data_IF_616326617585
#
_entry.id   IF_616326617585
#
_cell.length_a   1.000
_cell.length_b   1.000
_cell.length_c   1.000
_cell.angle_alpha   90.00
_cell.angle_beta   90.00
_cell.angle_gamma   90.00
#
_symmetry.space_group_name_H-M   'P 1'
#
loop_
_entity.id
_entity.type
_entity.pdbx_description
1 polymer ?
#
# COMPACT_ATOMS: atom_id res chain seq x y z
N UNK A 1 -8.36 -16.05 9.56
CA UNK A 1 -7.56 -15.17 8.61
C UNK A 1 -6.50 -14.41 9.02
N UNK A 2 -5.53 -15.32 9.40
CA UNK A 2 -3.59 -14.93 9.55
C UNK A 2 -3.10 -14.04 9.22
N UNK A 3 -3.60 -13.14 9.20
CA UNK A 3 -2.59 -11.95 8.35
C UNK A 3 -1.74 -10.76 9.54
N UNK A 4 -1.09 -10.58 9.14
CA UNK A 4 -0.20 -9.69 10.46
C UNK A 4 0.43 -8.43 9.70
N UNK A 5 -0.82 -7.31 9.56
CA UNK A 5 0.14 -6.10 8.61
C UNK A 5 1.69 -5.41 9.19
N UNK A 6 1.83 -5.72 10.72
CA UNK A 6 2.72 -4.97 11.60
C UNK A 6 3.96 -5.58 11.26
N UNK A 7 3.76 -6.87 11.53
CA UNK A 7 4.81 -8.06 11.26
C UNK A 7 5.41 -7.95 9.84
N UNK A 8 4.35 -7.86 9.15
CA UNK A 8 4.73 -8.01 7.59
C UNK A 8 5.69 -7.18 6.95
N UNK A 9 4.79 -5.70 7.59
CA UNK A 9 5.76 -4.35 7.32
C UNK A 9 7.31 -4.36 7.66
N UNK A 10 7.49 -4.81 9.15
CA UNK A 10 8.55 -4.56 9.65
C UNK A 10 9.58 -5.99 8.76
N UNK A 11 9.18 -7.21 8.35
CA UNK A 11 10.18 -7.80 7.57
C UNK A 11 10.58 -7.50 6.45
N UNK A 12 9.07 -6.96 5.74
CA UNK A 12 9.57 -6.18 4.11
C UNK A 12 10.91 -4.96 4.22
N UNK A 13 10.65 -3.96 5.57
CA UNK A 13 11.77 -3.29 5.62
C UNK A 13 12.97 -3.84 6.11
N UNK A 14 12.74 -4.43 6.83
CA UNK A 14 14.10 -5.17 7.09
C UNK A 14 15.28 -5.73 5.94
N UNK A 15 14.16 -6.34 5.16
CA UNK A 15 14.70 -6.97 3.98
C UNK A 15 15.42 -6.15 3.03
N UNK A 16 14.58 -4.92 2.75
CA UNK A 16 15.26 -3.87 1.83
C UNK A 16 16.01 -3.07 1.91
N UNK A 17 16.36 -3.42 3.88
CA UNK A 17 18.00 -2.64 4.06
C UNK A 17 18.91 -3.89 3.29
N UNK A 18 18.60 -5.16 3.87
CA UNK A 18 19.45 -5.74 3.44
C UNK A 18 19.70 -5.50 1.66
N UNK A 19 18.73 -5.25 1.05
CA UNK A 19 18.70 -4.84 -0.70
C UNK A 19 20.01 -3.91 -0.85
N UNK A 20 19.02 -3.26 -0.18
CA UNK A 20 20.05 -1.06 -0.22
C UNK A 20 21.80 -1.47 -0.07
N UNK A 21 22.10 -2.76 1.35
CA UNK A 21 23.22 -3.15 1.63
C UNK A 21 24.25 -3.74 0.44
N UNK A 22 23.21 -4.68 -0.61
CA UNK A 22 23.85 -5.79 -1.64
C UNK A 22 23.88 -5.05 -2.67
N UNK A 23 23.08 -4.19 -3.25
CA UNK A 23 22.85 -3.43 -4.56
C UNK A 23 22.56 -2.14 -4.19
N UNK A 24 23.44 -1.03 -3.94
CA UNK A 24 22.96 -0.05 -3.40
C UNK A 24 22.68 0.80 -4.07
N UNK A 25 22.93 0.61 -5.80
CA UNK A 25 22.76 1.54 -6.80
C UNK A 25 21.66 1.52 -7.35
N UNK A 26 21.28 0.37 -7.66
CA UNK A 26 20.06 -0.36 -8.00
C UNK A 26 18.38 0.16 -7.35
N UNK A 27 19.33 -0.25 -5.81
CA UNK A 27 17.99 0.26 -4.62
C UNK A 27 17.80 1.86 -4.85
N UNK A 28 18.73 2.12 -4.92
CA UNK A 28 18.96 4.21 -5.11
C UNK A 28 17.86 4.44 -6.17
N UNK A 29 18.22 3.84 -7.06
CA UNK A 29 17.23 4.14 -8.84
C UNK A 29 16.05 3.43 -8.34
N UNK A 30 15.60 3.09 -8.17
CA UNK A 30 14.32 2.25 -7.53
C UNK A 30 13.24 3.35 -6.40
N UNK A 31 14.26 3.99 -5.08
CA UNK A 31 13.84 4.81 -4.36
C UNK A 31 13.88 6.34 -5.43
N UNK A 32 14.43 6.78 -5.86
CA UNK A 32 14.58 8.00 -6.62
C UNK A 32 13.29 7.73 -7.65
N UNK A 33 12.66 7.03 -8.15
CA UNK A 33 12.03 6.44 -9.26
C UNK A 33 10.39 6.50 -8.40
N UNK A 34 10.31 5.57 -7.17
CA UNK A 34 9.35 6.06 -6.47
C UNK A 34 8.62 7.26 -5.86
N UNK A 35 9.81 7.89 -4.51
CA UNK A 35 9.68 9.19 -4.59
C UNK A 35 9.14 10.38 -5.91
N UNK A 36 10.11 10.05 -6.99
CA UNK A 36 9.24 11.31 -8.21
C UNK A 36 7.59 10.97 -8.39
N UNK A 37 7.38 9.48 -8.35
CA UNK A 37 6.00 8.97 -8.82
C UNK A 37 4.80 9.62 -8.10
N UNK A 38 5.07 9.05 -6.40
CA UNK A 38 4.52 9.54 -5.58
C UNK A 38 4.68 10.83 -5.11
N UNK A 39 5.24 11.90 -5.53
CA UNK A 39 5.37 13.34 -5.35
C UNK A 39 3.87 13.87 -5.97
N UNK A 40 3.38 15.16 -5.84
CA UNK A 40 2.75 15.75 -6.29
C UNK A 40 3.02 16.48 -7.42
N UNK A 41 1.92 16.36 -8.42
CA UNK A 41 2.01 16.50 -9.95
C UNK A 41 0.47 16.73 -10.14
N UNK A 42 0.28 16.29 -11.30
CA UNK A 42 -1.57 17.03 -11.37
C UNK A 42 -2.52 16.35 -10.73
N UNK A 43 -2.13 15.33 -9.91
CA UNK A 43 -2.47 14.96 -8.93
C UNK A 43 -2.01 14.91 -7.16
N UNK A 44 -2.50 15.11 -6.24
CA UNK A 44 -1.83 15.88 -5.11
C UNK A 44 -1.25 14.35 -4.51
N UNK A 45 -0.65 14.45 -3.95
CA UNK A 45 -0.35 13.78 -3.19
C UNK A 45 -0.76 12.24 -2.46
N UNK A 46 -2.07 13.07 -1.60
CA UNK A 46 -2.95 12.30 -0.92
C UNK A 46 -3.57 11.39 -1.75
N UNK A 47 -3.99 12.04 -3.18
CA UNK A 47 -4.47 11.08 -4.49
C UNK A 47 -3.53 10.24 -4.53
N UNK A 48 -2.68 10.11 -5.16
CA UNK A 48 -1.63 9.25 -5.14
C UNK A 48 -1.81 7.83 -4.12
N UNK A 49 -1.24 7.95 -3.12
CA UNK A 49 -1.66 7.21 -2.29
C UNK A 49 -3.07 6.06 -1.98
N UNK A 50 -4.35 7.08 -2.69
CA UNK A 50 -5.00 6.28 -2.39
C UNK A 50 -4.99 5.73 -3.68
N UNK A 51 -4.31 5.79 -4.93
CA UNK A 51 -4.29 5.07 -6.54
C UNK A 51 -3.53 3.83 -5.70
N UNK A 52 -2.09 3.89 -5.17
CA UNK A 52 -1.61 3.13 -4.81
C UNK A 52 -1.99 2.48 -3.98
N UNK A 53 -3.42 2.09 -3.12
CA UNK A 53 -3.55 1.25 -2.08
C UNK A 53 -5.01 0.71 -3.05
N UNK A 54 -5.63 1.04 -3.79
CA UNK A 54 -6.19 0.32 -4.70
C UNK A 54 -5.85 -0.05 -5.97
N UNK A 55 -4.07 0.39 -6.18
CA UNK A 55 -3.54 -0.40 -7.20
C UNK A 55 -3.16 -2.22 -6.30
N UNK A 56 -2.46 -1.69 -5.54
CA UNK A 56 -2.03 -2.70 -4.31
C UNK A 56 -3.40 -4.14 -3.86
N UNK A 57 -4.45 -3.72 -3.81
CA UNK A 57 -5.84 -4.39 -3.66
C UNK A 57 -5.59 -5.49 -5.27
N UNK A 58 -5.95 -4.81 -6.33
CA UNK A 58 -6.00 -4.92 -7.57
C UNK A 58 -4.26 -6.12 -7.97
N UNK A 59 -3.60 -5.84 -7.73
CA UNK A 59 -2.26 -6.80 -7.96
C UNK A 59 -2.35 -7.74 -6.78
N UNK A 60 -3.35 -7.45 -6.19
CA UNK A 60 -3.25 -8.83 -4.67
C UNK A 60 -1.93 -9.07 -4.03
N UNK A 61 -1.35 -7.48 -3.54
CA UNK A 61 0.00 -8.08 -2.80
C UNK A 61 0.10 -7.49 -1.77
N UNK A 62 0.01 -8.52 -1.04
CA UNK A 62 -0.18 -8.62 0.93
C UNK A 62 0.37 -7.56 1.51
N UNK A 63 1.61 -7.46 0.56
CA UNK A 63 3.06 -7.21 1.20
C UNK A 63 3.03 -5.56 1.05
N UNK A 64 2.36 -5.18 -0.08
CA UNK A 64 2.02 -3.69 -0.27
C UNK A 64 1.04 -2.86 0.35
N UNK A 65 -0.05 -3.35 1.04
CA UNK A 65 -1.55 -3.33 1.27
C UNK A 65 -1.05 -2.56 2.80
N UNK A 66 -0.25 -2.91 3.70
CA UNK A 66 -0.19 -2.36 5.19
C UNK A 66 0.45 -1.04 4.75
N UNK A 67 1.44 -1.31 3.81
CA UNK A 67 2.15 0.24 3.67
C UNK A 67 1.29 1.26 2.99
N UNK A 68 0.65 1.05 2.33
CA UNK A 68 -0.39 1.98 0.89
C UNK A 68 -1.40 1.90 2.30
N UNK A 69 -1.72 1.30 3.05
CA UNK A 69 -3.03 1.74 3.97
C UNK A 69 -2.26 3.13 5.13
N UNK A 70 -0.90 2.80 5.57
CA UNK A 70 -0.74 3.53 6.45
C UNK A 70 -0.32 4.96 5.66
N UNK A 71 0.13 4.90 4.60
CA UNK A 71 0.34 6.23 3.58
C UNK A 71 -1.07 7.40 3.65
N UNK A 72 -2.10 5.97 3.22
CA UNK A 72 -3.56 6.91 3.16
C UNK A 72 -4.12 7.33 4.48
N UNK A 73 -4.07 6.66 5.43
CA UNK A 73 -3.96 7.14 7.03
C UNK A 73 -3.59 8.39 7.37
N UNK A 74 -2.20 8.27 7.53
CA UNK A 74 -1.16 9.45 7.42
C UNK A 74 -1.94 10.69 6.27
N UNK A 75 -2.30 10.39 5.65
CA UNK A 75 -2.71 11.74 4.87
C UNK A 75 -4.22 12.09 4.51
N UNK A 76 -4.69 11.89 5.67
CA UNK A 76 -6.22 11.73 6.16
C UNK A 76 -7.44 10.91 5.80
N UNK A 77 -7.20 10.22 4.52
CA UNK A 77 -7.89 9.21 4.23
C UNK A 77 -8.64 8.42 5.19
N UNK A 78 -10.14 9.03 4.94
CA UNK A 78 -10.78 7.64 6.25
C UNK A 78 -10.94 6.07 6.10
N UNK A 79 -11.74 5.83 6.93
CA UNK A 79 -11.65 4.31 6.77
C UNK A 79 -12.67 3.90 5.61
N UNK A 80 -13.85 4.92 6.10
CA UNK A 80 -15.27 4.62 4.47
C UNK A 80 -14.46 4.78 2.94
N UNK A 81 -13.88 6.17 3.28
CA UNK A 81 -13.15 6.62 1.33
C UNK A 81 -12.31 5.40 1.47
N UNK A 82 -11.44 5.02 2.01
CA UNK A 82 -10.26 3.97 1.42
C UNK A 82 -10.99 2.00 1.16
N UNK A 83 -12.19 2.28 1.74
CA UNK A 83 -12.99 0.60 1.23
C UNK A 83 -14.17 1.14 0.23
N UNK A 84 -14.67 2.32 0.16
CA UNK A 84 -15.15 2.42 -1.27
C UNK A 84 -14.26 2.28 -2.43
N UNK A 85 -12.75 3.26 -2.34
CA UNK A 85 -12.10 3.32 -3.17
C UNK A 85 -11.93 1.75 -3.60
N UNK A 86 -11.09 0.66 -2.59
CA UNK A 86 -10.59 -0.44 -3.28
C UNK A 86 -12.12 -1.12 -3.83
N UNK A 87 -13.70 -1.11 -3.53
CA UNK A 87 -14.49 -1.42 -3.99
C UNK A 87 -14.61 -1.20 -5.69
N UNK A 88 -13.91 0.18 -5.91
CA UNK A 88 -14.05 0.01 -7.59
C UNK A 88 -13.11 -1.12 -8.51
N UNK A 89 -11.56 -1.51 -7.50
CA UNK A 89 -11.31 -2.82 -7.72
C UNK A 89 -12.01 -3.84 -7.94
N UNK A 90 -13.07 -4.26 -7.45
CA UNK A 90 -13.70 -5.57 -7.37
C UNK A 90 -14.76 -5.55 -8.45
N UNK A 91 -14.86 -4.62 -9.21
CA UNK A 91 -15.51 -4.17 -10.55
C UNK A 91 -14.75 -5.12 -11.60
N UNK A 92 -13.61 -4.64 -11.49
CA UNK A 92 -12.89 -5.51 -12.53
C UNK A 92 -12.33 -6.77 -12.54
N UNK A 93 -11.63 -7.32 -10.75
CA UNK A 93 -10.86 -8.39 -10.19
C UNK A 93 -11.86 -9.42 -9.86
N UNK A 94 -13.05 -8.65 -9.64
CA UNK A 94 -14.28 -10.00 -9.13
C UNK A 94 -13.70 -10.19 -7.48
N UNK A 95 -14.44 -11.24 -6.88
CA UNK A 95 -14.33 -11.72 -5.89
C UNK A 95 -13.14 -12.23 -5.41
N UNK A 96 -11.97 -12.54 -5.94
CA UNK A 96 -10.94 -12.69 -5.76
C UNK A 96 -10.16 -11.26 -4.94
N UNK A 97 -10.73 -10.26 -5.87
CA UNK A 97 -10.07 -8.86 -5.61
C UNK A 97 -10.48 -8.27 -3.77
N UNK A 98 -12.21 -8.92 -3.89
CA UNK A 98 -12.78 -8.78 -2.51
C UNK A 98 -11.92 -9.34 -1.29
N UNK A 99 -11.70 -10.56 -1.09
CA UNK A 99 -10.49 -11.19 -0.37
C UNK A 99 -9.52 -10.01 0.01
N UNK A 100 -8.81 -9.58 -1.10
CA UNK A 100 -7.82 -8.48 -0.46
C UNK A 100 -8.04 -7.23 -0.33
N UNK A 101 -9.63 -6.95 -0.35
CA UNK A 101 -10.09 -5.60 0.43
C UNK A 101 -10.17 -5.79 2.05
N UNK A 102 -10.53 -7.57 2.25
CA UNK A 102 -10.70 -7.76 3.79
C UNK A 102 -9.38 -7.47 4.65
N UNK A 103 -7.95 -8.24 3.51
CA UNK A 103 -7.30 -7.54 4.09
C UNK A 103 -6.43 -5.78 4.12
N UNK A 104 -7.20 -5.21 3.38
CA UNK A 104 -7.43 -3.81 4.15
C UNK A 104 -7.76 -3.50 5.20
N UNK A 105 -9.23 -3.80 5.39
CA UNK A 105 -9.82 -3.61 6.61
C UNK A 105 -9.18 -4.12 7.63
N UNK A 106 -8.44 -5.40 7.44
CA UNK A 106 -7.77 -5.53 8.74
C UNK A 106 -6.40 -4.61 9.38
N UNK A 107 -5.66 -4.31 7.94
CA UNK A 107 -4.92 -3.63 8.13
C UNK A 107 -4.99 -2.09 8.78
N UNK A 108 -5.97 -1.65 7.97
CA UNK A 108 -6.79 -0.28 9.03
C UNK A 108 -7.04 -0.02 10.11
N UNK A 109 -7.68 -1.54 10.68
CA UNK A 109 -8.14 -1.29 12.32
C UNK A 109 -6.43 -1.82 13.12
N UNK A 110 -5.53 -2.60 12.50
CA UNK A 110 -4.23 -2.66 13.30
C UNK A 110 -3.45 -1.06 13.22
N UNK A 111 -3.72 -0.45 12.41
CA UNK A 111 -2.39 0.82 11.81
C UNK A 111 -3.15 1.65 12.31
N UNK A 112 -4.52 1.92 13.00
CA UNK A 112 -5.12 3.24 13.28
C UNK A 112 -5.26 3.24 14.38
N UNK A 113 -4.47 2.61 15.39
CA UNK A 113 -4.19 2.81 17.06
C UNK A 113 -2.73 3.99 17.05
#
# INVERSE_FOLDING_TARGET
>A
MQYDPKGTTGEFNRLMVDIKNTIPEEYQAFIQEKSKVTSAGELSEKDKWLLLLVSSVTAKCPVCIPRAVKHCLDSGWSKKEMLEACMVAVLVGGSSVMTFVTLVAKAIEELSE
#
